data_IF_734971209940
#
_entry.id   IF_734971209940
#
_cell.length_a   1.000
_cell.length_b   1.000
_cell.length_c   1.000
_cell.angle_alpha   90.00
_cell.angle_beta   90.00
_cell.angle_gamma   90.00
#
_symmetry.space_group_name_H-M   'P 1'
#
loop_
_entity.id
_entity.type
_entity.pdbx_description
1 polymer ?
#
# COMPACT_ATOMS: atom_id res chain seq x y z
N UNK A 1 6.92 -32.56 -6.48
CA UNK A 1 8.53 -32.19 -6.04
C UNK A 1 7.50 -32.03 -4.01
N UNK A 2 8.19 -32.39 -3.62
CA UNK A 2 7.75 -31.40 -2.18
C UNK A 2 7.10 -30.95 -2.00
N UNK A 3 6.68 -30.15 -1.04
CA UNK A 3 5.88 -28.99 -1.12
C UNK A 3 7.23 -28.58 -0.32
N UNK A 4 8.27 -29.02 0.47
CA UNK A 4 9.20 -28.37 1.57
C UNK A 4 10.65 -28.09 0.43
N UNK A 5 11.11 -28.94 -0.82
CA UNK A 5 11.68 -28.47 -1.79
C UNK A 5 11.04 -27.06 -2.72
N UNK A 6 10.04 -26.49 -2.91
CA UNK A 6 9.81 -25.63 -3.39
C UNK A 6 9.43 -24.74 -2.72
N UNK A 7 9.22 -24.60 -1.36
CA UNK A 7 9.60 -23.36 -0.60
C UNK A 7 10.67 -23.28 -0.64
N UNK A 8 12.04 -23.82 -0.53
CA UNK A 8 13.55 -23.46 -0.28
C UNK A 8 13.85 -23.41 -1.26
N UNK A 9 13.37 -23.37 -2.68
CA UNK A 9 13.98 -22.80 -3.98
C UNK A 9 13.10 -21.18 -4.07
N UNK A 10 12.08 -21.09 -3.60
CA UNK A 10 11.55 -19.79 -3.47
C UNK A 10 12.25 -19.06 -2.54
N UNK A 11 12.37 -19.24 -1.55
CA UNK A 11 13.29 -18.62 0.11
C UNK A 11 15.20 -18.42 -0.55
N UNK A 12 14.83 -18.98 -2.08
CA UNK A 12 16.75 -18.69 -1.99
C UNK A 12 16.61 -17.14 -2.95
N UNK A 13 15.57 -16.52 -3.01
CA UNK A 13 15.15 -15.61 -3.63
C UNK A 13 15.53 -14.32 -3.05
N UNK A 14 16.75 -13.26 -2.71
CA UNK A 14 16.84 -12.39 -1.68
C UNK A 14 15.72 -11.16 -1.18
N UNK A 15 14.77 -11.14 -2.47
CA UNK A 15 13.82 -10.18 -2.39
C UNK A 15 12.66 -10.73 -1.94
N UNK A 16 12.46 -11.88 -1.94
CA UNK A 16 11.67 -12.92 -1.27
C UNK A 16 11.60 -12.82 0.11
N UNK A 17 13.10 -12.75 0.49
CA UNK A 17 13.29 -13.04 1.90
C UNK A 17 13.30 -10.96 2.61
N UNK A 18 13.89 -10.57 2.02
CA UNK A 18 13.40 -9.25 2.41
C UNK A 18 11.81 -8.73 2.46
N UNK A 19 11.52 -9.37 1.87
CA UNK A 19 9.95 -9.15 2.22
C UNK A 19 9.22 -9.41 3.31
N UNK A 20 9.31 -10.89 3.48
CA UNK A 20 9.32 -11.60 4.70
C UNK A 20 9.63 -11.13 5.59
N UNK A 21 10.76 -10.43 5.75
CA UNK A 21 11.20 -10.20 7.32
C UNK A 21 10.45 -8.78 7.71
N UNK A 22 10.18 -7.57 6.61
CA UNK A 22 9.39 -6.74 6.43
C UNK A 22 8.12 -7.17 7.22
N UNK A 23 7.47 -7.84 6.44
CA UNK A 23 5.81 -8.27 7.00
C UNK A 23 5.86 -8.91 7.96
N UNK A 24 6.76 -9.87 8.74
CA UNK A 24 7.23 -10.41 9.79
C UNK A 24 7.13 -8.93 11.18
N UNK A 25 7.56 -7.89 10.82
CA UNK A 25 7.58 -6.94 11.53
C UNK A 25 5.87 -6.12 11.94
N UNK A 26 5.76 -5.83 10.63
CA UNK A 26 3.91 -4.93 10.38
C UNK A 26 3.65 -5.73 9.09
N UNK A 27 1.94 -5.46 8.95
CA UNK A 27 1.63 -6.00 7.67
C UNK A 27 1.75 -4.67 7.03
N UNK A 28 2.10 -4.89 5.75
CA UNK A 28 2.37 -3.52 4.66
C UNK A 28 1.88 -3.70 3.37
N UNK A 29 1.77 -2.93 2.84
CA UNK A 29 0.95 -2.65 1.16
C UNK A 29 2.05 -2.86 0.47
N UNK A 30 1.07 -2.67 -1.30
CA UNK A 30 2.68 -3.27 -1.96
C UNK A 30 3.23 -1.68 -2.21
N UNK A 31 2.61 -0.45 -1.92
CA UNK A 31 3.34 0.95 -1.71
C UNK A 31 4.25 1.34 -1.18
N UNK A 32 3.88 0.62 0.22
CA UNK A 32 5.32 0.71 1.20
C UNK A 32 6.20 -0.18 0.82
N UNK A 33 6.10 -1.14 0.56
CA UNK A 33 6.65 -2.23 -0.15
C UNK A 33 8.25 -1.78 -1.22
N UNK A 34 6.97 -1.44 -1.92
CA UNK A 34 8.01 -0.27 -3.00
C UNK A 34 9.00 0.62 -2.52
N UNK A 35 8.33 1.64 -1.47
CA UNK A 35 9.49 2.47 -1.22
C UNK A 35 10.38 2.26 -0.12
N UNK A 36 9.87 0.80 0.62
CA UNK A 36 10.96 0.06 1.40
C UNK A 36 12.68 -0.23 0.53
N UNK A 37 11.86 -1.20 -0.55
CA UNK A 37 12.55 -1.95 -1.16
C UNK A 37 13.39 -1.41 -2.15
N UNK A 38 12.85 0.15 -2.57
CA UNK A 38 13.61 0.64 -3.74
C UNK A 38 13.50 -0.14 -5.31
N UNK A 39 11.76 -0.64 -5.40
CA UNK A 39 11.47 -1.56 -6.86
C UNK A 39 10.20 -1.23 -7.60
N UNK A 40 10.14 -1.41 -8.48
CA UNK A 40 9.45 -1.26 -9.37
C UNK A 40 8.04 -2.31 -8.81
N UNK A 41 6.72 -1.83 -8.37
CA UNK A 41 5.65 -2.11 -7.60
C UNK A 41 4.94 -3.40 -8.85
N UNK A 42 5.82 -3.28 -10.23
CA UNK A 42 5.13 -4.84 -10.79
C UNK A 42 6.23 -5.76 -10.46
N UNK A 43 7.50 -5.68 -10.23
CA UNK A 43 8.36 -6.52 -9.18
C UNK A 43 7.82 -7.40 -7.83
N UNK A 44 7.20 -5.98 -6.87
CA UNK A 44 6.73 -6.28 -5.91
C UNK A 44 5.24 -7.04 -6.06
N UNK A 45 4.37 -6.69 -7.11
CA UNK A 45 3.50 -7.84 -6.64
C UNK A 45 4.21 -8.84 -7.65
N UNK A 46 4.83 -9.42 -8.43
CA UNK A 46 5.33 -10.54 -8.65
C UNK A 46 5.54 -11.90 -7.50
N UNK A 47 6.75 -11.39 -6.55
CA UNK A 47 7.32 -11.54 -5.68
C UNK A 47 6.17 -11.99 -4.60
N UNK A 48 5.30 -11.00 -4.54
CA UNK A 48 3.98 -11.41 -3.60
C UNK A 48 3.53 -12.14 -3.65
N UNK A 49 3.03 -12.12 -5.44
CA UNK A 49 2.11 -13.90 -5.99
C UNK A 49 2.74 -14.47 -5.75
N UNK A 50 3.81 -14.81 -5.88
CA UNK A 50 4.79 -16.31 -5.44
C UNK A 50 4.59 -16.98 -4.25
N UNK A 51 4.93 -15.97 -3.27
CA UNK A 51 4.78 -16.06 -1.60
C UNK A 51 3.32 -16.49 -1.10
N UNK A 52 2.48 -15.65 -1.91
CA UNK A 52 0.87 -15.63 -1.51
C UNK A 52 0.45 -17.44 -2.10
N UNK A 53 0.88 -18.05 -3.27
CA UNK A 53 1.00 -18.92 -3.79
C UNK A 53 1.10 -20.69 -3.22
N UNK A 54 2.01 -20.20 -2.01
CA UNK A 54 2.83 -21.11 -1.24
C UNK A 54 2.55 -20.75 0.06
N UNK A 55 1.08 -20.09 -0.06
CA UNK A 55 0.91 -20.00 1.37
C UNK A 55 0.85 -19.21 2.20
N UNK A 56 2.64 -18.95 2.07
CA UNK A 56 3.39 -17.94 3.05
C UNK A 56 2.96 -16.42 3.63
N UNK A 57 2.27 -15.68 2.83
CA UNK A 57 1.46 -14.57 2.92
C UNK A 57 -0.01 -15.04 3.40
N UNK A 58 -0.41 -13.94 3.97
CA UNK A 58 -1.67 -13.44 4.22
C UNK A 58 -2.56 -12.06 3.76
N UNK A 59 -3.51 -12.04 2.95
CA UNK A 59 -3.84 -10.63 2.73
C UNK A 59 -5.01 -10.69 3.59
N UNK A 60 -5.05 -8.87 3.88
CA UNK A 60 -5.97 -8.25 4.78
C UNK A 60 -6.36 -7.44 4.08
N UNK A 61 -7.68 -6.90 3.86
CA UNK A 61 -8.38 -5.92 3.19
C UNK A 61 -8.79 -4.43 4.31
N UNK A 62 -8.06 -3.40 4.03
CA UNK A 62 -8.17 -2.27 4.38
C UNK A 62 -8.53 -1.51 3.92
N UNK A 63 -10.08 -0.37 4.28
CA UNK A 63 -10.91 0.01 2.61
C UNK A 63 -9.98 -0.38 1.22
N UNK A 64 -9.65 0.25 0.87
CA UNK A 64 -9.19 0.77 -0.63
C UNK A 64 -7.59 -0.20 -0.74
N UNK A 65 -6.65 -0.09 0.27
CA UNK A 65 -5.23 -0.89 0.95
C UNK A 65 -5.82 -2.63 0.97
N UNK A 66 -4.81 -3.44 0.25
CA UNK A 66 -4.57 -4.31 0.39
C UNK A 66 -3.14 -5.02 1.41
N UNK A 67 -3.19 -5.48 2.23
CA UNK A 67 -1.80 -5.56 3.27
C UNK A 67 -1.69 -7.20 3.31
N UNK A 68 -0.44 -6.97 3.48
CA UNK A 68 -0.07 -8.48 3.37
C UNK A 68 0.62 -8.45 4.95
N UNK A 69 0.70 -9.62 5.46
CA UNK A 69 1.32 -10.53 6.64
C UNK A 69 1.91 -11.63 6.41
N UNK A 70 2.57 -11.94 7.58
CA UNK A 70 2.96 -13.73 7.69
C UNK A 70 1.42 -14.39 7.55
N UNK A 71 1.79 -15.50 7.07
CA UNK A 71 0.65 -16.46 7.62
C UNK A 71 0.86 -16.96 8.06
N UNK A 72 -0.41 -17.38 9.36
CA UNK A 72 -0.35 -18.39 10.21
C UNK A 72 0.09 -19.19 9.91
N UNK A 73 0.15 -20.47 10.92
CA UNK A 73 0.87 -21.76 10.61
C UNK A 73 -0.37 -22.87 10.45
N UNK A 74 -1.52 -22.57 10.12
CA UNK A 74 -2.89 -23.22 10.37
C UNK A 74 -3.10 -23.76 8.88
N UNK A 75 -2.38 -22.17 8.25
CA UNK A 75 -2.78 -21.91 6.32
C UNK A 75 -1.47 -23.05 5.90
N UNK A 76 -0.94 -23.61 6.61
CA UNK A 76 0.72 -24.14 5.99
C UNK A 76 0.35 -25.76 6.20
N UNK A 77 0.37 -26.64 4.69
CA UNK A 77 0.91 -28.07 4.89
C UNK A 77 1.62 -28.61 6.10
N UNK A 78 1.03 -29.51 7.07
CA UNK A 78 1.76 -29.87 8.30
C UNK A 78 3.60 -30.38 7.98
N UNK A 79 3.66 -30.71 6.91
CA UNK A 79 4.42 -30.83 6.52
C UNK A 79 6.09 -29.66 6.38
N UNK A 80 5.09 -28.59 6.29
CA UNK A 80 5.98 -27.15 6.41
C UNK A 80 5.70 -26.29 7.55
N UNK A 81 5.83 -27.16 8.82
CA UNK A 81 5.35 -26.77 10.42
C UNK A 81 5.98 -26.10 10.77
N UNK A 82 7.08 -27.21 11.01
CA UNK A 82 8.64 -27.07 11.57
C UNK A 82 9.44 -26.15 10.67
N UNK A 83 9.50 -26.41 9.14
CA UNK A 83 10.17 -25.30 8.61
C UNK A 83 9.98 -24.14 9.14
N UNK A 84 8.73 -23.58 8.98
CA UNK A 84 8.05 -22.40 9.23
C UNK A 84 8.06 -21.57 10.68
N UNK A 85 8.14 -22.25 11.65
CA UNK A 85 8.48 -22.03 13.14
C UNK A 85 10.20 -21.73 13.43
N UNK A 86 10.67 -22.27 12.35
CA UNK A 86 12.39 -21.95 12.08
C UNK A 86 12.55 -20.84 11.50
N UNK A 87 11.89 -20.60 10.28
CA UNK A 87 11.82 -19.48 10.09
C UNK A 87 11.98 -18.08 9.86
N UNK A 88 9.89 -18.32 11.01
CA UNK A 88 9.59 -17.13 11.79
C UNK A 88 10.34 -16.80 13.18
N UNK A 89 11.21 -17.47 13.29
CA UNK A 89 12.18 -17.26 14.13
C UNK A 89 13.34 -16.17 13.88
N UNK A 90 14.28 -17.17 12.81
CA UNK A 90 14.89 -16.89 12.39
C UNK A 90 14.82 -14.98 11.65
N UNK A 91 13.50 -14.88 10.86
CA UNK A 91 13.17 -13.43 10.11
C UNK A 91 13.27 -12.57 10.98
N UNK A 92 13.76 -12.20 12.56
CA UNK A 92 13.55 -11.60 13.24
C UNK A 92 14.72 -11.29 13.53
N UNK A 93 16.08 -12.31 13.67
CA UNK A 93 17.60 -12.23 13.42
C UNK A 93 18.29 -11.73 12.18
N UNK A 94 17.87 -12.19 11.17
CA UNK A 94 18.35 -11.74 9.92
C UNK A 94 19.22 -10.16 9.70
N UNK A 95 19.97 -10.35 9.31
CA UNK A 95 21.12 -9.29 9.26
C UNK A 95 20.28 -8.67 8.05
N UNK A 96 20.25 -7.32 7.74
CA UNK A 96 19.77 -6.00 7.04
C UNK A 96 20.43 -5.44 6.55
N UNK A 97 21.01 -6.24 5.47
CA UNK A 97 22.52 -5.69 4.92
C UNK A 97 21.88 -4.36 3.81
N UNK A 98 20.67 -4.07 3.42
CA UNK A 98 20.38 -2.76 2.84
C UNK A 98 19.33 -1.94 3.51
N UNK A 99 19.64 -1.74 4.87
CA UNK A 99 18.84 -0.79 5.44
C UNK A 99 16.97 -0.88 5.53
N UNK A 100 16.93 -2.14 5.24
CA UNK A 100 15.30 -2.08 5.02
C UNK A 100 14.70 -1.37 6.51
N UNK A 101 14.96 -1.65 7.22
CA UNK A 101 14.30 -1.43 8.83
C UNK A 101 14.04 -0.35 9.02
N UNK A 102 15.38 0.44 8.36
CA UNK A 102 15.40 2.19 8.99
C UNK A 102 14.64 3.00 7.90
N UNK A 103 13.97 1.93 6.37
CA UNK A 103 13.09 2.47 5.86
C UNK A 103 12.08 1.84 6.16
N UNK A 104 11.70 1.19 6.68
CA UNK A 104 10.40 0.70 7.22
C UNK A 104 9.89 1.66 8.25
N UNK A 105 11.05 2.13 9.52
CA UNK A 105 10.51 2.87 10.76
C UNK A 105 9.88 4.04 9.59
N UNK A 106 10.62 4.58 9.01
CA UNK A 106 10.26 6.08 7.90
C UNK A 106 9.05 5.67 7.53
N UNK A 107 8.75 4.82 6.90
CA UNK A 107 7.29 4.66 6.19
C UNK A 107 6.37 4.69 7.41
N UNK A 108 6.59 4.00 8.18
CA UNK A 108 5.75 3.57 9.25
C UNK A 108 5.81 5.28 10.42
N UNK A 109 5.99 6.18 10.52
CA UNK A 109 6.47 7.31 11.06
C UNK A 109 5.31 7.95 10.05
N UNK A 110 5.81 7.70 8.95
CA UNK A 110 4.85 8.45 7.58
C UNK A 110 2.84 8.31 7.73
N UNK A 111 3.32 7.11 7.72
CA UNK A 111 1.91 6.41 8.35
C UNK A 111 0.90 7.02 9.13
N UNK A 112 1.52 6.86 10.27
CA UNK A 112 1.16 7.69 11.92
C UNK A 112 0.45 8.88 11.38
N UNK A 113 1.47 9.38 10.56
CA UNK A 113 1.19 11.26 10.58
C UNK A 113 -0.13 11.48 9.55
N UNK A 114 0.32 10.75 8.44
CA UNK A 114 -1.27 10.46 7.60
C UNK A 114 -2.29 9.81 7.99
N UNK A 115 -2.22 8.80 8.77
CA UNK A 115 -3.26 8.23 9.29
C UNK A 115 -4.07 9.07 10.24
N UNK A 116 -3.48 10.13 10.87
CA UNK A 116 -4.80 10.58 11.72
C UNK A 116 -5.43 11.73 10.83
N UNK A 117 -5.49 12.15 9.60
CA UNK A 117 -6.18 12.96 8.34
C UNK A 117 -6.83 12.17 7.49
N UNK A 118 -7.83 13.17 6.99
CA UNK A 118 -8.43 13.23 5.82
C UNK A 118 -7.50 13.32 4.79
N UNK A 119 -6.56 13.29 4.86
CA UNK A 119 -5.57 13.78 3.71
C UNK A 119 -5.26 12.57 2.69
N UNK A 120 -4.88 11.60 2.81
CA UNK A 120 -4.53 10.39 1.92
C UNK A 120 -5.62 9.90 1.10
N UNK A 121 -6.55 10.37 1.73
CA UNK A 121 -7.83 9.64 0.80
C UNK A 121 -8.38 10.84 -0.42
N UNK A 122 -7.62 12.20 0.01
CA UNK A 122 -7.58 13.50 -1.32
C UNK A 122 -6.67 13.25 -2.09
N UNK A 123 -5.46 11.93 -2.28
CA UNK A 123 -4.10 12.19 -2.97
C UNK A 123 -4.10 10.89 -4.00
N UNK A 124 -5.60 10.06 -4.09
CA UNK A 124 -5.60 9.29 -4.48
C UNK A 124 -6.61 9.62 -6.31
N UNK A 125 -6.15 9.35 -7.79
CA UNK A 125 -6.52 9.55 -8.68
C UNK A 125 -7.99 9.32 -9.17
N UNK A 126 -8.37 8.40 -7.86
CA UNK A 126 -10.00 7.77 -8.53
C UNK A 126 -10.50 7.99 -7.73
N UNK A 127 -10.63 8.87 -6.30
CA UNK A 127 -11.23 9.20 -5.44
C UNK A 127 -11.07 10.74 -5.20
N UNK A 128 -10.65 11.43 -5.79
CA UNK A 128 -10.61 12.95 -5.99
C UNK A 128 -11.86 13.44 -6.25
N UNK A 129 -13.33 12.84 -6.13
CA UNK A 129 -14.22 13.64 -6.26
C UNK A 129 -15.08 13.96 -5.39
N UNK A 130 -14.90 13.36 -4.16
CA UNK A 130 -15.11 13.82 -2.76
C UNK A 130 -14.27 15.46 -2.55
N UNK A 131 -13.18 15.29 -2.72
CA UNK A 131 -12.28 16.09 -2.33
C UNK A 131 -12.47 17.77 -3.50
N UNK A 132 -12.81 17.43 -4.39
CA UNK A 132 -13.64 18.47 -5.91
C UNK A 132 -14.74 18.70 -5.45
N UNK A 133 -15.87 18.01 -5.06
CA UNK A 133 -16.76 18.64 -4.74
C UNK A 133 -16.97 19.47 -3.61
N UNK A 134 -16.30 19.11 -2.48
CA UNK A 134 -15.99 20.28 -1.42
C UNK A 134 -15.07 21.09 -1.67
N UNK A 135 -14.31 21.36 -2.28
CA UNK A 135 -13.66 22.11 -3.05
C UNK A 135 -14.27 23.20 -3.91
N UNK A 136 -15.30 22.69 -4.84
CA UNK A 136 -16.17 23.58 -5.62
C UNK A 136 -17.63 24.29 -4.61
N UNK A 137 -17.73 23.48 -3.83
CA UNK A 137 -18.55 23.85 -2.87
C UNK A 137 -18.05 24.77 -1.93
N UNK A 138 -17.09 25.10 -1.63
CA UNK A 138 -16.53 26.27 -0.88
C UNK A 138 -16.02 27.39 -1.65
N UNK A 139 -15.93 27.27 -3.33
CA UNK A 139 -15.76 28.14 -3.92
C UNK A 139 -17.12 28.82 -4.61
N UNK A 140 -17.79 27.90 -4.70
CA UNK A 140 -19.29 28.50 -4.87
C UNK A 140 -19.82 29.13 -3.76
N UNK A 141 -19.74 28.84 -2.26
CA UNK A 141 -20.32 29.53 -1.67
C UNK A 141 -19.11 30.77 -1.19
N UNK A 142 -18.04 31.05 -1.71
CA UNK A 142 -17.29 32.25 -1.74
C UNK A 142 -18.10 33.37 -2.61
N UNK A 143 -18.10 33.03 -3.47
CA UNK A 143 -19.26 33.48 -4.60
C UNK A 143 -20.43 34.23 -4.65
N UNK A 144 -21.44 33.65 -3.72
CA UNK A 144 -22.23 33.92 -3.20
C UNK A 144 -22.77 34.71 -2.03
N UNK A 145 -21.36 35.04 -1.39
CA UNK A 145 -21.34 35.99 -0.28
C UNK A 145 -20.74 36.90 -1.32
N UNK A 146 -20.35 37.27 -2.56
CA UNK A 146 -20.19 38.72 -2.91
C UNK A 146 -20.96 39.24 -3.52
N UNK A 147 -22.32 38.69 -3.99
CA UNK A 147 -23.04 38.87 -4.92
C UNK A 147 -24.48 39.55 -4.11
N UNK A 148 -24.47 39.75 -3.02
CA UNK A 148 -25.43 41.10 -2.84
C UNK A 148 -24.85 42.20 -2.77
N UNK A 149 -24.95 42.70 -3.99
CA UNK A 149 -24.51 43.95 -4.99
C UNK A 149 -24.27 44.22 -6.05
N UNK A 150 -25.34 44.12 -7.30
CA UNK A 150 -24.90 44.57 -8.24
C UNK A 150 -25.69 43.62 -9.03
N UNK A 151 -26.40 44.21 -10.14
CA UNK A 151 -27.27 44.30 -11.42
C UNK A 151 -27.36 42.91 -12.54
N UNK A 152 -28.18 42.61 -13.14
CA UNK A 152 -27.93 41.39 -14.41
C UNK A 152 -27.24 41.68 -15.40
N UNK A 153 -26.53 40.62 -15.42
CA UNK A 153 -25.40 40.21 -16.62
C UNK A 153 -25.11 38.68 -16.35
N UNK A 154 -25.73 38.11 -17.27
CA UNK A 154 -25.53 36.61 -17.43
C UNK A 154 -24.16 36.20 -17.60
N UNK A 155 -23.19 35.82 -16.40
CA UNK A 155 -21.97 35.72 -16.60
C UNK A 155 -21.20 33.73 -16.60
N UNK A 156 -21.54 33.93 -17.91
CA UNK A 156 -20.91 31.95 -18.04
C UNK A 156 -19.61 31.56 -17.16
N UNK A 157 -20.39 30.53 -16.53
CA UNK A 157 -19.11 29.79 -15.48
C UNK A 157 -18.15 28.87 -16.65
N UNK A 158 -17.24 29.59 -16.86
CA UNK A 158 -15.88 28.86 -17.79
C UNK A 158 -15.45 27.54 -17.25
N UNK A 159 -16.35 26.75 -16.88
CA UNK A 159 -15.61 25.29 -16.27
C UNK A 159 -14.26 25.07 -17.13
N UNK A 160 -13.25 25.46 -16.20
CA UNK A 160 -11.99 24.55 -16.78
C UNK A 160 -11.77 23.58 -16.73
N UNK A 161 -11.69 22.43 -17.28
CA UNK A 161 -11.34 21.02 -17.28
C UNK A 161 -10.39 21.05 -17.18
N UNK A 162 -9.27 21.19 -15.90
CA UNK A 162 -7.84 20.64 -15.49
C UNK A 162 -7.27 18.91 -15.69
N UNK A 163 -7.77 18.40 -17.18
CA UNK A 163 -6.96 17.02 -17.27
C UNK A 163 -7.63 15.85 -16.39
N UNK A 164 -8.75 15.74 -16.50
CA UNK A 164 -9.51 14.52 -16.31
C UNK A 164 -8.61 13.61 -17.56
N UNK A 165 -7.60 12.83 -17.27
CA UNK A 165 -7.04 11.95 -18.32
C UNK A 165 -8.59 10.95 -18.08
N UNK A 166 -8.59 10.76 -19.02
CA UNK A 166 -9.57 9.54 -19.31
C UNK A 166 -8.98 8.42 -19.79
N UNK A 167 -8.67 7.58 -18.70
CA UNK A 167 -8.58 5.73 -18.75
C UNK A 167 -9.12 5.08 -19.96
N UNK A 168 -8.40 5.21 -21.31
CA UNK A 168 -8.06 4.03 -22.34
C UNK A 168 -7.84 2.68 -21.19
#
# INVERSE_FOLDING_TARGET
MSSIAQVLRLLGDETRLRILILVSQTPLNVSELTTILGMAQSGISRHLSHLRKMNLLQERKEGIWTFYQLAQKESLESELHLLWNYLQEQLSTMKDPKNDRVRLHEVLRQREISGGGLNERLLEPGQSWFAWSCLLGILLRQNSDQKSGFDSGTSALDIIDLGCGDGT
#
